data_IF_882434009485
#
_entry.id   IF_882434009485
#
_cell.length_a   1.000
_cell.length_b   1.000
_cell.length_c   1.000
_cell.angle_alpha   90.00
_cell.angle_beta   90.00
_cell.angle_gamma   90.00
#
_symmetry.space_group_name_H-M   'P 1'
#
loop_
_entity.id
_entity.type
_entity.pdbx_description
1 polymer ?
#
# COMPACT_ATOMS: atom_id res chain seq x y z
N UNK A 1 -1.96 -12.28 5.42
CA UNK A 1 -2.81 -12.83 5.00
C UNK A 1 -3.43 -11.10 3.63
N UNK A 2 -3.98 -11.46 2.62
CA UNK A 2 -4.87 -10.30 1.86
C UNK A 2 -5.98 -9.55 2.62
N UNK A 3 -6.22 -8.40 3.24
CA UNK A 3 -7.26 -7.49 3.93
C UNK A 3 -7.85 -6.56 3.42
N UNK A 4 -9.32 -6.48 3.33
CA UNK A 4 -10.29 -5.66 2.33
C UNK A 4 -9.82 -4.27 3.10
N UNK A 5 -9.12 -3.12 2.37
CA UNK A 5 -9.03 -2.02 2.99
C UNK A 5 -10.28 -1.25 3.21
N UNK A 6 -11.58 -1.38 2.65
CA UNK A 6 -12.74 -1.11 2.78
C UNK A 6 -13.25 -0.91 4.34
N UNK A 7 -12.12 -1.82 5.19
CA UNK A 7 -12.91 -2.22 6.33
C UNK A 7 -12.35 -1.40 7.41
N UNK A 8 -11.01 -1.03 6.47
CA UNK A 8 -9.64 0.06 7.40
C UNK A 8 -11.00 1.31 7.72
N UNK A 9 -10.68 2.38 8.39
CA UNK A 9 -10.87 3.06 9.03
C UNK A 9 -10.35 4.20 8.25
N UNK A 10 -10.86 5.72 7.07
CA UNK A 10 -10.59 6.19 6.31
C UNK A 10 -8.88 7.01 7.14
N UNK A 11 -8.38 7.29 8.36
CA UNK A 11 -7.61 7.84 9.02
C UNK A 11 -6.51 7.04 8.61
N UNK A 12 -6.92 5.50 9.54
CA UNK A 12 -5.79 4.69 9.43
C UNK A 12 -5.26 3.69 8.08
N UNK A 13 -6.11 4.01 6.78
CA UNK A 13 -5.97 4.01 5.65
C UNK A 13 -4.84 4.58 4.89
N UNK A 14 -5.35 6.13 5.21
CA UNK A 14 -4.52 6.90 4.79
C UNK A 14 -2.96 7.40 5.33
N UNK A 15 -2.47 6.95 6.63
CA UNK A 15 -1.81 6.68 7.44
C UNK A 15 -0.81 5.38 6.56
N UNK A 16 -1.36 4.18 6.51
CA UNK A 16 -0.50 3.15 5.63
C UNK A 16 -0.34 3.71 4.74
N UNK A 17 -1.00 4.48 3.75
CA UNK A 17 -0.74 5.03 2.50
C UNK A 17 0.45 5.66 2.21
N UNK A 18 0.55 6.60 3.29
CA UNK A 18 1.76 7.22 3.34
C UNK A 18 2.99 7.10 3.86
N UNK A 19 2.80 5.87 4.71
CA UNK A 19 3.90 5.10 5.17
C UNK A 19 4.73 4.40 4.07
N UNK A 20 3.92 3.94 3.02
CA UNK A 20 4.38 2.99 1.63
C UNK A 20 4.87 3.91 1.04
N UNK A 21 4.15 5.30 1.22
CA UNK A 21 4.74 6.26 -0.29
C UNK A 21 5.96 6.63 0.38
N UNK A 22 6.37 6.86 1.63
CA UNK A 22 7.65 7.41 1.95
C UNK A 22 8.79 6.34 1.58
N UNK A 23 8.09 4.55 2.34
CA UNK A 23 8.98 3.97 2.09
C UNK A 23 9.67 3.50 0.67
N UNK A 24 8.69 3.50 -0.20
CA UNK A 24 9.10 2.89 -1.54
C UNK A 24 9.43 4.07 -1.88
N UNK A 25 9.57 5.22 -1.75
CA UNK A 25 10.20 6.80 -2.50
C UNK A 25 9.59 6.20 -3.94
N UNK A 26 8.02 6.22 -4.18
CA UNK A 26 7.52 6.18 -5.47
C UNK A 26 7.84 7.17 -6.42
N UNK A 27 8.64 7.29 -7.07
CA UNK A 27 9.08 8.03 -8.09
C UNK A 27 8.50 8.18 -9.62
N UNK A 28 7.46 8.28 -9.15
CA UNK A 28 6.33 8.11 -10.57
C UNK A 28 6.85 9.44 -11.79
N UNK A 29 7.84 9.34 -12.13
CA UNK A 29 8.13 10.49 -12.98
C UNK A 29 8.97 11.75 -12.72
N UNK A 30 9.61 12.61 -13.57
CA UNK A 30 10.43 13.55 -13.44
C UNK A 30 9.95 15.02 -12.52
N UNK A 31 8.38 14.60 -12.38
CA UNK A 31 8.44 15.65 -11.55
C UNK A 31 7.60 15.79 -10.12
N UNK A 32 8.13 16.56 -8.85
CA UNK A 32 8.24 16.33 -7.88
C UNK A 32 6.29 16.35 -7.62
N UNK A 33 6.07 15.25 -7.43
CA UNK A 33 4.49 15.17 -7.04
C UNK A 33 4.42 14.78 -5.14
N UNK A 34 3.59 15.68 -4.96
CA UNK A 34 3.22 16.11 -3.43
C UNK A 34 3.21 14.68 -2.90
N UNK A 35 2.99 14.64 -1.30
CA UNK A 35 2.81 13.79 -0.80
C UNK A 35 1.24 13.22 -0.81
N UNK A 36 0.74 14.16 -1.23
CA UNK A 36 -0.91 14.06 -1.04
C UNK A 36 -1.41 13.52 -2.38
N UNK A 37 -0.78 13.74 -3.51
CA UNK A 37 -0.97 13.25 -5.27
C UNK A 37 -0.55 11.95 -5.16
N UNK A 38 0.74 11.03 -4.64
CA UNK A 38 0.77 9.84 -4.52
C UNK A 38 0.06 9.39 -3.85
N UNK A 39 -0.51 9.79 -2.17
CA UNK A 39 -1.79 9.23 -1.54
C UNK A 39 -2.93 8.82 -2.08
N UNK A 40 -3.36 9.75 -3.20
CA UNK A 40 -4.46 9.84 -3.92
C UNK A 40 -4.12 8.62 -4.74
N UNK A 41 -3.07 8.36 -5.75
CA UNK A 41 -2.66 7.65 -6.46
C UNK A 41 -2.67 5.92 -6.09
N UNK A 42 -1.81 5.73 -4.90
CA UNK A 42 -2.26 4.46 -4.12
C UNK A 42 -3.53 4.33 -3.96
N UNK A 43 -4.37 5.06 -3.59
CA UNK A 43 -5.61 5.09 -3.18
C UNK A 43 -6.84 4.49 -4.28
N UNK A 44 -6.46 5.16 -5.83
CA UNK A 44 -6.89 4.63 -7.01
C UNK A 44 -6.69 3.48 -7.11
N UNK A 45 -5.00 2.90 -6.39
CA UNK A 45 -4.34 1.47 -7.24
C UNK A 45 -5.05 0.55 -6.38
N UNK A 46 -5.35 0.95 -4.92
CA UNK A 46 -6.21 -0.24 -4.07
C UNK A 46 -7.81 -0.23 -4.83
N UNK A 47 -8.25 0.56 -5.47
CA UNK A 47 -9.35 0.88 -5.66
C UNK A 47 -9.93 -0.39 -7.12
N UNK A 48 -8.62 -0.34 -7.92
CA UNK A 48 -8.67 -1.19 -9.20
C UNK A 48 -8.09 -2.50 -8.84
N UNK A 49 -7.72 -3.14 -7.50
CA UNK A 49 -7.44 -3.59 -7.24
C UNK A 49 -5.39 -4.14 -7.82
N UNK A 50 -4.89 -3.02 -8.30
CA UNK A 50 -3.49 -3.25 -8.70
C UNK A 50 -2.51 -3.30 -7.29
N UNK A 51 -2.73 -2.70 -6.34
CA UNK A 51 -2.29 -3.04 -5.08
C UNK A 51 -3.22 -3.31 -3.72
N UNK A 52 -3.03 -4.40 -3.11
CA UNK A 52 -3.62 -4.95 -1.58
C UNK A 52 -3.05 -4.59 -0.51
N UNK A 53 -4.10 -4.75 0.69
CA UNK A 53 -3.55 -4.80 2.03
C UNK A 53 -3.38 -6.13 2.66
N UNK A 54 -1.69 -6.44 3.14
CA UNK A 54 -1.31 -7.49 3.52
C UNK A 54 -1.52 -7.71 4.63
N UNK A 55 -1.81 -8.24 5.84
CA UNK A 55 -1.83 -8.11 7.02
C UNK A 55 -0.49 -9.44 7.28
N UNK A 56 0.46 -9.13 7.72
CA UNK A 56 1.67 -9.91 8.67
C UNK A 56 1.61 -10.35 10.38
N UNK A 57 0.89 -11.48 10.45
CA UNK A 57 0.46 -12.29 11.58
C UNK A 57 2.07 -12.11 12.55
N UNK A 58 3.20 -12.41 12.02
CA UNK A 58 4.54 -12.69 12.26
C UNK A 58 4.73 -10.70 13.07
N UNK A 59 4.49 -9.98 12.47
CA UNK A 59 4.93 -8.98 12.94
C UNK A 59 3.77 -7.99 13.67
N UNK A 60 2.61 -8.49 13.27
CA UNK A 60 1.13 -7.94 13.41
C UNK A 60 1.10 -6.51 12.92
N UNK A 61 1.31 -6.33 11.75
CA UNK A 61 1.26 -5.41 11.01
C UNK A 61 0.43 -5.64 9.61
N UNK A 62 0.45 -3.97 9.23
CA UNK A 62 -0.48 -4.23 7.53
C UNK A 62 0.74 -3.61 7.01
N UNK A 63 1.04 -4.03 5.76
CA UNK A 63 1.73 -3.71 4.94
C UNK A 63 0.64 -3.21 3.42
N UNK A 64 1.28 -2.23 3.14
CA UNK A 64 0.86 -2.08 1.33
C UNK A 64 1.57 -3.23 0.10
N UNK A 65 1.06 -3.36 -0.67
CA UNK A 65 1.68 -4.56 -1.90
C UNK A 65 1.18 -4.37 -3.17
N UNK A 66 2.22 -4.23 -3.80
CA UNK A 66 1.51 -4.42 -5.80
C UNK A 66 1.03 -6.08 -5.47
N UNK A 67 -0.04 -6.33 -6.61
CA UNK A 67 -0.88 -7.80 -6.36
C UNK A 67 0.15 -8.75 -7.00
N UNK A 68 0.78 -8.19 -8.08
CA UNK A 68 1.70 -8.48 -8.88
C UNK A 68 3.19 -9.54 -8.05
N UNK A 69 3.33 -8.76 -6.87
CA UNK A 69 4.81 -8.50 -6.13
C UNK A 69 3.91 -9.75 -5.38
N UNK A 70 2.97 -10.19 -4.56
CA UNK A 70 2.61 -11.20 -3.86
C UNK A 70 2.73 -12.70 -4.15
N UNK A 71 2.15 -12.73 -5.78
CA UNK A 71 3.20 -14.05 -6.28
C UNK A 71 4.46 -14.19 -6.28
N UNK A 72 5.31 -13.76 -6.11
CA UNK A 72 6.58 -13.70 -6.29
C UNK A 72 7.72 -14.43 -5.57
N UNK A 73 6.75 -13.98 -4.05
CA UNK A 73 8.00 -14.45 -2.71
C UNK A 73 7.25 -14.03 -1.87
N UNK A 74 5.96 -13.53 -1.29
CA UNK A 74 5.39 -13.43 0.18
C UNK A 74 5.59 -14.29 0.83
N UNK A 75 6.79 -15.17 1.02
CA UNK A 75 7.28 -15.75 2.20
C UNK A 75 7.69 -14.91 3.05
N UNK A 76 6.84 -14.63 4.33
CA UNK A 76 7.05 -14.58 5.20
C UNK A 76 8.54 -15.33 5.82
N UNK A 77 9.49 -14.81 5.85
CA UNK A 77 10.48 -16.04 6.46
C UNK A 77 10.59 -16.15 7.64
#
# INVERSE_FOLDING_TARGET
MIIPWKELDGDTLNNLIEAFVLREGTDYGEHERSLEQKVADVRRQLQSGEVVLVWSELHETVNIMPRGQLRAGYQER
#
